data_IF_989250451713
#
_entry.id   IF_989250451713
#
_cell.length_a   1.000
_cell.length_b   1.000
_cell.length_c   1.000
_cell.angle_alpha   90.00
_cell.angle_beta   90.00
_cell.angle_gamma   90.00
#
_symmetry.space_group_name_H-M   'P 1'
#
loop_
_entity.id
_entity.type
_entity.pdbx_description
1 polymer ?
#
# COMPACT_ATOMS: atom_id res chain seq x y z
N UNK A 1 -48.14 20.00 2.67
CA UNK A 1 -46.36 19.84 3.30
C UNK A 1 -45.39 18.39 2.91
N UNK A 2 -44.99 18.10 1.34
CA UNK A 2 -44.21 17.04 1.07
C UNK A 2 -42.69 17.71 0.31
N UNK A 3 -43.26 18.87 -0.43
CA UNK A 3 -42.02 19.47 -1.27
C UNK A 3 -40.75 20.14 -0.47
N UNK A 4 -40.87 20.31 1.13
CA UNK A 4 -39.87 20.57 1.92
C UNK A 4 -38.71 19.59 1.58
N UNK A 5 -38.77 18.31 0.72
CA UNK A 5 -38.11 17.16 1.07
C UNK A 5 -36.75 17.14 -0.52
N UNK A 6 -36.91 18.46 -1.25
CA UNK A 6 -36.20 18.29 -2.54
C UNK A 6 -36.09 17.05 -3.55
N UNK A 7 -37.24 16.81 -3.63
CA UNK A 7 -37.48 15.24 -4.21
C UNK A 7 -38.13 15.84 -5.51
N UNK A 8 -37.79 16.46 -6.79
CA UNK A 8 -38.23 16.72 -7.78
C UNK A 8 -37.32 16.20 -8.61
N UNK A 9 -36.27 15.61 -8.21
CA UNK A 9 -35.82 14.71 -9.36
C UNK A 9 -36.25 13.83 -10.02
N UNK A 10 -36.48 13.50 -11.21
CA UNK A 10 -37.48 12.53 -11.95
C UNK A 10 -36.08 11.65 -12.16
N UNK A 11 -36.47 10.27 -11.46
CA UNK A 11 -35.52 9.11 -11.18
C UNK A 11 -35.15 8.70 -12.38
N UNK A 12 -34.42 9.49 -13.05
CA UNK A 12 -33.52 9.17 -14.21
C UNK A 12 -33.08 7.70 -13.93
N UNK A 13 -33.94 6.43 -14.23
CA UNK A 13 -33.68 5.06 -14.37
C UNK A 13 -33.00 4.70 -15.89
N UNK A 14 -31.17 5.55 -15.21
CA UNK A 14 -30.36 4.85 -16.58
C UNK A 14 -30.35 3.52 -16.40
N UNK A 15 -31.15 2.71 -17.74
CA UNK A 15 -30.99 1.30 -17.60
C UNK A 15 -29.48 1.33 -18.43
N UNK A 16 -28.37 0.99 -16.96
CA UNK A 16 -27.51 0.87 -17.95
C UNK A 16 -26.76 -0.41 -16.74
N UNK A 17 -26.04 -1.41 -17.11
CA UNK A 17 -26.11 -2.78 -16.61
C UNK A 17 -25.23 -2.26 -15.46
N UNK A 18 -24.98 -3.24 -14.49
CA UNK A 18 -24.13 -3.68 -13.08
C UNK A 18 -22.95 -2.98 -13.24
N UNK A 19 -22.40 -2.90 -14.71
CA UNK A 19 -20.63 -2.91 -14.55
C UNK A 19 -21.26 -0.92 -15.39
N UNK A 20 -21.77 -0.75 -15.91
CA UNK A 20 -21.68 0.86 -16.24
C UNK A 20 -22.49 2.07 -14.70
N UNK A 21 -23.09 0.97 -14.20
CA UNK A 21 -23.84 1.87 -12.91
C UNK A 21 -22.42 1.68 -11.60
N UNK A 22 -21.63 0.84 -12.13
CA UNK A 22 -20.61 0.63 -10.70
C UNK A 22 -19.19 2.09 -11.21
N UNK A 23 -19.66 1.88 -12.88
CA UNK A 23 -18.40 3.26 -13.39
C UNK A 23 -19.03 4.47 -12.98
N UNK A 24 -19.92 4.74 -13.03
CA UNK A 24 -20.97 6.05 -12.47
C UNK A 24 -20.54 6.57 -11.39
N UNK A 25 -20.90 5.47 -10.38
CA UNK A 25 -20.80 5.39 -9.07
C UNK A 25 -19.54 5.57 -8.45
N UNK A 26 -18.75 4.63 -9.16
CA UNK A 26 -17.24 5.35 -8.98
C UNK A 26 -16.83 6.79 -9.29
N UNK A 27 -16.97 6.98 -10.19
CA UNK A 27 -16.73 8.42 -10.51
C UNK A 27 -17.27 9.73 -9.64
N UNK A 28 -18.53 9.34 -8.99
CA UNK A 28 -18.67 10.14 -8.51
C UNK A 28 -18.58 10.64 -6.85
N UNK A 29 -18.17 9.17 -6.25
CA UNK A 29 -17.36 9.13 -5.26
C UNK A 29 -15.55 9.63 -5.33
N UNK A 30 -15.44 9.46 -6.66
CA UNK A 30 -14.00 10.41 -6.48
C UNK A 30 -14.13 12.12 -7.14
N UNK A 31 -15.45 12.85 -7.68
CA UNK A 31 -15.46 13.83 -7.37
C UNK A 31 -15.85 14.53 -5.95
N UNK A 32 -16.75 13.82 -5.12
CA UNK A 32 -16.95 13.98 -3.82
C UNK A 32 -15.69 14.27 -2.45
N UNK A 33 -14.58 13.51 -2.64
CA UNK A 33 -13.37 13.30 -2.11
C UNK A 33 -12.14 13.99 -3.18
N UNK A 34 -12.11 15.39 -1.98
CA UNK A 34 -10.85 15.66 -2.03
C UNK A 34 -9.75 14.86 -2.37
N UNK A 35 -9.17 14.33 -3.85
CA UNK A 35 -8.07 13.70 -3.88
C UNK A 35 -7.17 14.69 -4.36
N UNK A 36 -6.44 15.34 -2.84
CA UNK A 36 -4.80 15.54 -2.69
C UNK A 36 -4.24 14.47 -3.01
N UNK A 37 -3.20 14.44 -4.20
CA UNK A 37 -2.28 13.77 -4.96
C UNK A 37 -1.80 13.53 -3.43
N UNK A 38 -1.46 12.70 -2.88
CA UNK A 38 -0.78 12.03 -1.68
C UNK A 38 0.38 11.98 -2.37
N UNK A 39 1.60 13.10 -1.81
CA UNK A 39 2.86 13.27 -2.56
C UNK A 39 2.92 12.09 -1.83
N UNK A 40 4.22 11.17 -2.49
CA UNK A 40 4.41 9.43 -2.40
C UNK A 40 5.91 9.88 -1.29
N UNK A 41 5.55 9.84 -0.17
CA UNK A 41 7.00 10.17 0.31
C UNK A 41 8.51 9.21 0.29
N UNK A 42 9.42 9.48 0.05
CA UNK A 42 10.50 8.77 -0.23
C UNK A 42 10.83 7.55 1.25
N UNK A 43 11.11 6.45 0.57
CA UNK A 43 11.58 5.70 1.68
C UNK A 43 12.95 5.61 2.39
N UNK A 44 13.55 7.02 2.02
CA UNK A 44 14.95 7.06 2.49
C UNK A 44 14.86 8.27 3.52
N UNK A 45 14.12 9.20 3.44
CA UNK A 45 13.46 10.86 3.86
C UNK A 45 12.29 10.33 4.20
N UNK A 46 11.65 9.80 4.73
CA UNK A 46 10.44 9.53 5.59
C UNK A 46 10.23 9.95 7.16
N UNK A 47 11.58 10.42 7.57
CA UNK A 47 11.91 11.06 8.89
C UNK A 47 12.40 12.58 8.42
N UNK A 48 12.43 13.57 9.15
CA UNK A 48 13.08 14.47 9.16
C UNK A 48 14.81 14.46 9.87
N UNK A 49 15.18 13.96 10.83
CA UNK A 49 16.19 13.94 11.59
C UNK A 49 17.38 12.74 11.29
N UNK A 50 16.98 11.97 9.91
CA UNK A 50 18.74 11.14 9.59
C UNK A 50 17.94 9.64 10.71
N UNK A 51 17.39 10.03 11.61
CA UNK A 51 16.81 8.71 12.57
C UNK A 51 16.56 7.54 11.60
N UNK A 52 16.37 6.46 11.54
CA UNK A 52 15.69 5.00 11.70
C UNK A 52 14.49 5.22 10.45
N UNK A 53 14.97 5.32 8.97
CA UNK A 53 13.77 5.41 7.88
C UNK A 53 13.24 3.95 7.56
N UNK A 54 12.09 4.05 6.44
CA UNK A 54 11.35 2.74 6.00
C UNK A 54 12.14 1.59 5.27
N UNK A 55 13.53 2.71 4.68
CA UNK A 55 14.02 1.72 3.76
C UNK A 55 14.92 1.00 4.75
N UNK A 56 15.85 1.50 5.59
CA UNK A 56 16.74 0.81 6.84
C UNK A 56 15.87 -0.08 7.92
N UNK A 57 14.86 -0.13 8.17
CA UNK A 57 13.55 -1.06 8.76
C UNK A 57 13.76 -1.98 7.60
N UNK A 58 13.72 -1.84 6.41
CA UNK A 58 13.37 -3.26 5.64
C UNK A 58 14.12 -4.17 5.47
N UNK A 59 15.48 -3.16 5.27
CA UNK A 59 16.85 -3.72 5.01
C UNK A 59 17.54 -4.50 6.31
N UNK A 60 17.31 -3.64 7.17
CA UNK A 60 17.22 -4.53 8.79
C UNK A 60 16.78 -5.60 8.73
N UNK A 61 15.19 -6.03 8.44
CA UNK A 61 14.41 -7.15 8.28
C UNK A 61 14.83 -8.49 7.98
N UNK A 62 15.51 -7.92 6.14
CA UNK A 62 15.46 -8.57 5.32
C UNK A 62 17.33 -9.35 5.52
N UNK A 63 17.82 -8.64 6.41
CA UNK A 63 19.13 -9.54 6.62
C UNK A 63 19.05 -10.06 8.13
N UNK A 64 18.54 -9.97 8.87
CA UNK A 64 18.16 -10.27 10.13
C UNK A 64 17.78 -11.85 10.30
N UNK A 65 18.65 -12.70 10.69
CA UNK A 65 18.20 -14.32 11.02
C UNK A 65 17.89 -15.17 9.25
N UNK A 66 16.77 -15.08 9.39
CA UNK A 66 16.68 -16.07 7.99
C UNK A 66 16.13 -15.35 7.13
N UNK A 67 15.13 -14.19 7.47
CA UNK A 67 14.35 -13.29 6.61
C UNK A 67 14.03 -13.92 5.32
N UNK A 68 15.29 -13.16 4.24
CA UNK A 68 15.26 -13.26 3.29
C UNK A 68 14.77 -14.64 2.83
N UNK A 69 15.61 -15.54 3.07
CA UNK A 69 15.22 -17.33 2.39
C UNK A 69 13.70 -17.35 3.08
N UNK A 70 13.17 -16.91 3.91
CA UNK A 70 11.74 -16.90 4.32
C UNK A 70 10.99 -16.03 2.86
N UNK A 71 11.55 -15.17 2.88
CA UNK A 71 10.93 -14.08 1.92
C UNK A 71 10.44 -14.63 0.35
N UNK A 72 12.20 -15.22 0.14
CA UNK A 72 12.50 -15.57 -1.54
C UNK A 72 11.94 -16.97 -1.65
N UNK A 73 11.38 -17.65 -0.53
CA UNK A 73 10.85 -18.80 -0.86
C UNK A 73 11.95 -20.06 -1.68
N UNK A 74 11.68 -21.27 -1.68
CA UNK A 74 12.39 -22.10 -1.80
C UNK A 74 11.38 -23.60 -1.69
N UNK A 75 12.50 -24.96 -1.97
CA UNK A 75 11.89 -26.19 -2.02
C UNK A 75 11.85 -26.06 -0.18
N UNK A 76 11.04 -27.15 0.02
CA UNK A 76 10.96 -27.53 1.78
C UNK A 76 10.30 -25.74 2.97
N UNK A 77 9.48 -24.90 2.03
CA UNK A 77 9.38 -23.87 3.24
C UNK A 77 7.94 -24.00 3.25
N UNK A 78 7.60 -24.05 4.77
CA UNK A 78 5.98 -24.39 5.17
C UNK A 78 5.42 -23.43 4.89
N UNK A 79 4.94 -22.83 3.83
CA UNK A 79 3.14 -22.43 3.33
C UNK A 79 3.48 -21.04 3.74
N UNK A 80 4.40 -20.27 3.92
CA UNK A 80 4.26 -18.94 4.24
C UNK A 80 4.38 -17.92 3.53
N UNK A 81 3.36 -17.25 3.20
CA UNK A 81 3.18 -16.74 1.98
C UNK A 81 3.50 -15.25 2.30
N UNK A 82 3.91 -14.74 0.70
CA UNK A 82 4.52 -13.30 0.93
C UNK A 82 3.84 -12.31 1.70
N UNK A 83 2.29 -12.27 1.51
CA UNK A 83 1.79 -11.51 1.93
C UNK A 83 1.95 -11.67 3.85
N UNK A 84 1.95 -12.73 4.19
CA UNK A 84 2.55 -12.59 5.67
C UNK A 84 3.87 -11.97 6.57
N UNK A 85 4.55 -12.45 5.53
CA UNK A 85 6.25 -11.62 5.38
C UNK A 85 6.22 -9.85 5.56
N UNK A 86 5.48 -9.45 4.20
CA UNK A 86 5.24 -8.33 3.85
C UNK A 86 4.59 -7.66 5.31
N UNK A 87 3.75 -8.59 5.91
CA UNK A 87 2.58 -7.54 6.60
C UNK A 87 3.96 -7.78 8.25
N UNK A 88 4.44 -8.56 7.98
CA UNK A 88 6.09 -8.71 9.17
C UNK A 88 6.33 -7.43 9.32
N UNK A 89 6.75 -7.08 8.04
CA UNK A 89 7.92 -5.62 7.57
C UNK A 89 6.94 -4.77 7.57
N UNK A 90 5.80 -4.26 7.84
CA UNK A 90 5.01 -3.44 7.83
C UNK A 90 4.66 -3.43 9.49
N UNK A 91 4.45 -4.18 9.92
CA UNK A 91 4.53 -3.58 11.97
C UNK A 91 5.65 -3.11 11.79
N UNK A 92 6.93 -4.09 11.77
CA UNK A 92 7.77 -3.45 11.77
C UNK A 92 8.62 -1.97 11.93
N UNK A 93 7.64 -1.80 10.53
CA UNK A 93 7.86 -0.08 10.52
C UNK A 93 7.17 0.78 11.10
N UNK A 94 6.00 0.13 11.35
CA UNK A 94 5.16 0.96 12.49
C UNK A 94 6.00 0.94 13.92
N UNK A 95 6.81 0.05 13.86
CA UNK A 95 7.33 -0.25 15.55
C UNK A 95 8.45 0.97 15.90
N UNK A 96 9.07 0.68 14.23
CA UNK A 96 10.31 1.60 14.38
C UNK A 96 10.57 2.91 14.85
N UNK A 97 9.05 3.55 14.83
CA UNK A 97 9.18 5.22 14.92
C UNK A 97 8.91 5.97 13.65
N UNK A 98 8.80 5.29 12.26
CA UNK A 98 9.04 6.01 11.18
C UNK A 98 7.39 6.68 11.33
N UNK A 99 7.34 8.15 10.78
CA UNK A 99 5.85 8.77 11.11
C UNK A 99 5.19 8.47 9.74
N UNK A 100 5.74 7.97 8.71
CA UNK A 100 5.26 7.62 7.87
C UNK A 100 4.91 6.07 7.49
N UNK A 101 3.41 5.84 7.78
CA UNK A 101 3.11 4.31 8.18
C UNK A 101 3.41 3.92 6.58
N UNK A 102 4.03 2.47 6.52
CA UNK A 102 3.80 1.83 5.09
C UNK A 102 2.91 0.67 5.17
N UNK A 103 1.81 1.13 4.22
CA UNK A 103 0.69 -0.49 4.16
C UNK A 103 1.81 -1.86 3.74
N UNK A 104 0.87 -2.91 3.70
CA UNK A 104 2.13 -4.42 3.48
C UNK A 104 1.69 -4.03 1.87
N UNK A 105 0.67 -3.40 1.26
CA UNK A 105 1.02 -3.29 -0.25
C UNK A 105 2.28 -2.54 -0.93
N UNK A 106 1.97 -1.46 0.06
CA UNK A 106 3.57 -0.74 0.09
C UNK A 106 4.64 -1.16 -0.27
N UNK A 107 4.51 -2.16 0.84
CA UNK A 107 6.12 -2.95 1.23
C UNK A 107 6.16 -3.80 -0.35
N UNK A 108 5.36 -4.42 -0.77
CA UNK A 108 5.04 -5.41 -1.89
C UNK A 108 5.40 -4.41 -3.18
N UNK A 109 4.62 -4.02 -3.76
CA UNK A 109 4.71 -2.77 -4.44
C UNK A 109 6.35 -2.07 -4.63
N UNK A 110 6.75 -1.74 -2.83
CA UNK A 110 8.55 -1.12 -3.55
C UNK A 110 9.53 -2.22 -4.43
N UNK A 111 8.91 -3.20 -4.79
CA UNK A 111 9.63 -3.95 -5.72
C UNK A 111 10.99 -4.53 -4.95
N UNK A 112 11.03 -4.95 -4.16
CA UNK A 112 12.28 -5.93 -4.33
C UNK A 112 13.01 -7.01 -5.31
N UNK A 113 13.04 -6.15 -6.67
CA UNK A 113 13.60 -6.37 -7.49
C UNK A 113 15.48 -6.24 -7.46
N UNK A 114 15.82 -6.81 -6.31
CA UNK A 114 16.79 -7.70 -6.64
C UNK A 114 17.37 -8.83 -7.93
N UNK A 115 16.49 -8.62 -8.73
CA UNK A 115 16.72 -8.81 -10.24
C UNK A 115 17.27 -8.07 -11.33
N UNK A 116 17.78 -6.45 -10.88
CA UNK A 116 18.77 -5.46 -11.54
C UNK A 116 18.87 -4.52 -10.41
N UNK A 117 20.59 -4.82 -10.76
CA UNK A 117 21.43 -3.99 -10.22
C UNK A 117 21.16 -3.77 -8.22
N UNK A 118 21.72 -4.78 -7.81
CA UNK A 118 22.51 -4.54 -6.46
C UNK A 118 24.07 -5.50 -6.70
N UNK A 119 25.03 -5.27 -7.43
CA UNK A 119 26.54 -6.06 -7.20
C UNK A 119 26.72 -5.77 -5.60
N UNK A 120 26.35 -6.69 -5.52
CA UNK A 120 27.58 -7.20 -3.66
C UNK A 120 28.81 -7.73 -4.25
N UNK A 121 29.35 -7.08 -4.75
CA UNK A 121 30.90 -6.91 -4.55
C UNK A 121 31.64 -6.05 -3.70
N UNK A 122 31.90 -6.65 -2.86
CA UNK A 122 32.92 -6.12 -1.95
C UNK A 122 33.72 -7.01 -1.31
#
# INVERSE_FOLDING_TARGET
MLAAFGAEDPFHKQICGKRCYNTVMKAQRQVMTPHTPKKRIPWHNDVPNNSVNSLSVLIKWMTDGNNYNRYRGGEGQNGETKQTLVGEVSSAIGDSGVMTARTPNDVMSKNISAGGQLSWDV
#
